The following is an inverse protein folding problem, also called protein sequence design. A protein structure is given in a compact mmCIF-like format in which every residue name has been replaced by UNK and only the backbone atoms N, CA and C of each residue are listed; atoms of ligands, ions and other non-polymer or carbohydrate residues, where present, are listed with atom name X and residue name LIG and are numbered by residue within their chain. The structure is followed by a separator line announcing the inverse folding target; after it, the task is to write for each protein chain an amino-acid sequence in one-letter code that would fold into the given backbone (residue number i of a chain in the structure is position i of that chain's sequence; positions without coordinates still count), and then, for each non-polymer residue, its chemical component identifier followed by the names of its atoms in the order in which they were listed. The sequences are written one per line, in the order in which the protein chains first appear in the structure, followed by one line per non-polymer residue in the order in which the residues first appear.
data_IF_924906985815
#
_entry.id   IF_924906985815
#
_cell.length_a   1.000
_cell.length_b   1.000
_cell.length_c   1.000
_cell.angle_alpha   90.00
_cell.angle_beta   90.00
_cell.angle_gamma   90.00
#
_symmetry.space_group_name_H-M   'P 1'
#
loop_
_entity.id
_entity.type
_entity.pdbx_description
1 polymer ?
#
# COMPACT_ATOMS: atom_id res chain seq x y z
N UNK A 1 -19.23 13.61 -0.56
CA UNK A 1 -18.41 14.11 -1.49
C UNK A 1 -16.61 13.66 -0.65
N UNK A 2 -16.34 14.10 0.14
CA UNK A 2 -14.97 14.08 1.16
C UNK A 2 -15.23 12.50 1.55
N UNK A 3 -16.34 11.73 1.96
CA UNK A 3 -16.49 10.22 2.90
C UNK A 3 -16.09 9.23 1.38
N UNK A 4 -16.94 9.47 0.27
CA UNK A 4 -16.63 8.86 -1.11
C UNK A 4 -15.20 9.25 -1.25
N UNK A 5 -14.43 10.36 -0.95
CA UNK A 5 -12.64 10.46 -1.48
C UNK A 5 -12.13 9.59 -0.60
N UNK A 6 -12.54 9.47 0.29
CA UNK A 6 -11.77 9.00 1.56
C UNK A 6 -11.80 7.19 1.60
N UNK A 7 -13.09 6.59 1.08
CA UNK A 7 -13.13 5.95 1.04
C UNK A 7 -11.64 4.87 -0.15
N UNK A 8 -12.24 5.78 -1.20
CA UNK A 8 -11.78 5.44 -2.67
C UNK A 8 -10.35 5.26 -2.15
N UNK A 9 -9.44 6.43 -2.05
CA UNK A 9 -8.29 6.33 -1.73
C UNK A 9 -7.46 5.49 -0.72
N UNK A 10 -8.39 5.37 0.13
CA UNK A 10 -8.20 4.47 1.47
C UNK A 10 -8.31 2.82 1.61
N UNK A 11 -9.31 3.09 1.19
CA UNK A 11 -9.84 1.30 0.90
C UNK A 11 -10.06 0.60 -0.50
N UNK A 12 -10.61 1.49 -1.51
CA UNK A 12 -10.47 1.23 -2.89
C UNK A 12 -9.31 0.54 -3.60
N UNK A 13 -8.50 1.71 -3.50
CA UNK A 13 -7.13 2.06 -4.50
C UNK A 13 -6.27 1.15 -3.92
N UNK A 14 -6.11 1.09 -2.11
CA UNK A 14 -5.19 -0.03 -1.75
C UNK A 14 -5.58 -1.24 -1.99
N UNK A 15 -6.80 -1.92 -2.08
CA UNK A 15 -7.29 -3.22 -2.49
C UNK A 15 -7.23 -3.80 -3.62
N UNK A 16 -7.57 -2.60 -4.61
CA UNK A 16 -7.22 -2.78 -5.49
C UNK A 16 -5.80 -2.98 -5.90
N UNK A 17 -4.88 -2.32 -5.81
CA UNK A 17 -3.60 -2.74 -5.90
C UNK A 17 -2.72 -4.08 -5.17
N UNK A 18 -3.18 -4.44 -3.84
CA UNK A 18 -3.35 -5.69 -3.56
C UNK A 18 -3.79 -6.78 -3.97
N UNK A 19 -5.27 -6.51 -4.71
CA UNK A 19 -5.57 -7.90 -5.73
C UNK A 19 -4.72 -7.71 -6.86
N UNK A 20 -4.71 -7.22 -7.68
CA UNK A 20 -3.96 -7.12 -8.73
C UNK A 20 -2.27 -7.87 -8.48
N UNK A 21 -1.30 -7.18 -7.35
CA UNK A 21 -0.19 -7.78 -7.00
C UNK A 21 -0.19 -8.86 -6.55
N UNK A 22 -1.40 -9.41 -5.27
CA UNK A 22 -1.64 -11.05 -5.21
C UNK A 22 -1.96 -12.51 -6.06
N UNK A 23 -2.24 -11.66 -7.54
CA UNK A 23 -3.01 -12.41 -8.32
C UNK A 23 -1.80 -12.88 -9.61
N UNK A 24 -1.06 -11.45 -9.76
CA UNK A 24 0.21 -11.41 -10.94
C UNK A 24 1.54 -11.55 -10.43
N UNK A 25 1.66 -11.59 -8.85
CA UNK A 25 2.87 -11.76 -8.25
C UNK A 25 3.56 -13.49 -8.42
N UNK A 26 2.37 -14.67 -8.51
CA UNK A 26 2.57 -15.55 -8.72
C UNK A 26 3.14 -16.10 -10.36
N UNK A 27 2.72 -15.50 -11.14
CA UNK A 27 3.14 -15.59 -12.28
C UNK A 27 4.37 -14.80 -12.42
N UNK A 28 4.87 -13.48 -12.31
CA UNK A 28 5.72 -12.40 -12.30
C UNK A 28 6.95 -13.19 -11.64
N UNK A 29 6.45 -13.37 -10.34
CA UNK A 29 7.57 -14.11 -9.58
C UNK A 29 8.03 -15.74 -9.08
N UNK A 30 7.53 -16.75 -9.91
CA UNK A 30 7.74 -17.85 -9.21
C UNK A 30 8.15 -18.58 -8.26
N UNK A 31 9.47 -18.23 -8.35
CA UNK A 31 10.45 -18.17 -7.21
C UNK A 31 10.17 -17.71 -6.10
N UNK A 32 9.62 -17.00 -5.85
CA UNK A 32 9.23 -16.27 -4.24
C UNK A 32 8.34 -16.70 -3.56
N UNK A 33 8.96 -17.14 -2.67
CA UNK A 33 7.64 -18.19 -1.28
C UNK A 33 6.22 -16.79 -1.23
N UNK A 34 5.37 -17.73 -1.00
CA UNK A 34 3.84 -17.44 -0.54
C UNK A 34 4.19 -15.90 0.22
N UNK A 35 4.80 -16.31 1.08
CA UNK A 35 4.90 -15.24 2.44
C UNK A 35 5.93 -13.74 1.94
N UNK A 36 6.95 -13.78 1.31
CA UNK A 36 7.30 -12.87 0.12
C UNK A 36 6.61 -12.07 -0.62
N UNK A 37 6.02 -13.17 -2.04
CA UNK A 37 4.58 -12.03 -2.35
C UNK A 37 3.48 -11.54 -1.79
N UNK A 38 3.14 -12.25 -0.77
CA UNK A 38 2.07 -11.31 -0.10
C UNK A 38 2.24 -10.11 0.43
N UNK A 39 3.63 -10.05 1.54
CA UNK A 39 4.26 -9.32 1.72
C UNK A 39 4.59 -7.98 0.49
N UNK A 40 4.75 -8.17 -0.02
CA UNK A 40 5.25 -7.67 -1.84
C UNK A 40 3.64 -6.75 -2.11
N UNK A 41 2.91 -7.64 -1.61
CA UNK A 41 1.73 -7.21 -2.33
C UNK A 41 0.69 -6.21 -1.22
N UNK A 42 0.89 -6.80 0.11
CA UNK A 42 0.63 -5.46 1.07
C UNK A 42 1.45 -4.21 0.86
N UNK A 43 2.65 -4.37 1.14
CA UNK A 43 3.51 -3.32 1.29
C UNK A 43 3.25 -1.88 0.02
N UNK A 44 3.26 -2.95 -1.10
CA UNK A 44 2.56 -1.70 -2.42
C UNK A 44 1.23 -1.28 -1.83
N UNK A 45 0.52 -2.01 -1.60
CA UNK A 45 -1.06 -1.67 -1.26
C UNK A 45 -1.00 -0.63 -0.19
N UNK A 46 -0.49 -0.65 0.58
CA UNK A 46 0.06 0.41 1.65
C UNK A 46 0.76 1.53 1.49
N UNK A 47 1.81 1.25 1.03
CA UNK A 47 2.62 2.69 0.38
C UNK A 47 2.61 3.15 -0.94
N UNK A 48 2.48 2.75 -2.00
CA UNK A 48 2.07 3.55 -3.31
C UNK A 48 1.34 4.54 -2.88
N UNK A 49 0.22 4.48 -2.52
CA UNK A 49 -0.98 5.68 -2.18
C UNK A 49 -0.13 6.80 -1.37
N UNK A 50 0.87 6.57 -0.46
CA UNK A 50 1.65 8.08 0.27
C UNK A 50 3.28 7.91 -0.51
N UNK A 51 3.40 7.61 -1.43
CA UNK A 51 4.70 7.71 -2.11
C UNK A 51 4.80 9.07 -2.47
N UNK A 52 3.73 9.81 -3.09
CA UNK A 52 3.68 10.97 -3.54
C UNK A 52 3.63 12.49 -2.92
N UNK A 53 2.63 12.09 -1.82
CA UNK A 53 2.58 13.13 -0.96
C UNK A 53 4.10 12.92 -0.02
N UNK A 54 4.88 11.98 0.25
CA UNK A 54 6.15 11.83 1.08
C UNK A 54 6.78 12.24 0.30
N UNK A 55 7.21 11.94 -1.08
CA UNK A 55 8.04 12.61 -2.35
C UNK A 55 8.12 14.15 -2.67
N UNK A 56 7.02 14.78 -2.42
CA UNK A 56 6.40 16.21 -2.35
C UNK A 56 7.01 17.17 -1.31
N UNK A 57 6.54 16.55 0.07
CA UNK A 57 7.44 17.16 1.27
C UNK A 57 8.64 17.19 1.39
N UNK A 58 9.12 16.26 0.79
CA UNK A 58 11.17 15.93 0.62
C UNK A 58 11.39 16.66 -0.33
N UNK A 59 10.90 16.64 -1.56
CA UNK A 59 11.36 17.74 -2.36
C UNK A 59 11.50 18.92 -2.06
N UNK A 60 10.65 19.63 -1.59
CA UNK A 60 10.50 20.93 -1.35
C UNK A 60 11.12 21.67 -0.04
N UNK A 61 12.51 20.08 0.24
CA UNK A 61 13.54 20.75 0.66
C UNK A 61 12.69 21.51 2.43
N UNK A 62 11.88 21.28 3.36
CA UNK A 62 11.24 21.54 4.55
C UNK A 62 11.96 21.00 5.74
N UNK A 63 12.62 22.23 6.19
CA UNK A 63 13.89 22.19 7.87
C UNK A 63 12.35 21.05 8.70
N UNK A 64 12.54 20.18 8.65
CA UNK A 64 12.40 19.13 9.59
C UNK A 64 10.48 19.26 10.76
N UNK A 65 10.39 19.90 10.09
CA UNK A 65 8.75 20.81 11.04
C UNK A 65 7.90 19.67 10.00
N UNK A 66 8.07 19.31 9.20
CA UNK A 66 7.36 18.11 8.11
C UNK A 66 7.54 16.85 8.56
N UNK A 67 8.49 16.14 9.41
CA UNK A 67 8.97 14.52 9.54
C UNK A 67 7.81 14.30 10.41
N UNK A 68 7.41 15.09 11.30
CA UNK A 68 6.19 14.42 12.09
C UNK A 68 5.21 13.62 10.84
N UNK A 69 4.97 15.17 9.43
CA UNK A 69 3.72 14.43 8.82
C UNK A 69 4.18 13.43 8.14
N UNK A 70 5.69 12.85 7.37
CA UNK A 70 5.95 12.17 6.68
C UNK A 70 5.62 10.85 7.69
N UNK A 71 6.18 11.00 9.15
CA UNK A 71 6.17 9.69 9.89
C UNK A 71 4.42 9.22 10.15
N UNK A 72 3.58 10.46 10.35
CA UNK A 72 2.14 10.01 10.41
C UNK A 72 1.28 9.41 9.04
N UNK A 73 1.91 9.92 7.92
CA UNK A 73 1.58 8.95 6.92
C UNK A 73 2.19 7.43 6.42
N UNK A 74 3.84 7.37 6.92
CA UNK A 74 4.63 6.09 6.88
C UNK A 74 3.77 4.86 7.86
N UNK A 75 3.17 5.30 9.22
CA UNK A 75 2.06 4.56 9.63
C UNK A 75 0.93 4.30 9.36
N UNK A 76 0.52 5.22 8.71
CA UNK A 76 -1.20 5.36 8.07
C UNK A 76 -0.93 3.98 7.05
N UNK A 77 0.00 4.07 6.21
CA UNK A 77 0.76 3.21 4.86
C UNK A 77 0.62 1.87 5.22
N UNK A 78 1.40 1.75 6.84
CA UNK A 78 1.39 0.32 7.19
C UNK A 78 0.34 0.01 8.12
N UNK A 79 -0.54 0.82 8.48
CA UNK A 79 -1.85 0.40 8.83
C UNK A 79 -2.55 0.06 8.13
N UNK A 80 -2.84 0.60 6.57
CA UNK A 80 -3.39 0.10 5.51
C UNK A 80 -2.88 -1.36 4.61
N UNK A 81 -1.51 -1.29 4.70
CA UNK A 81 -1.18 -2.55 4.25
C UNK A 81 -0.81 -3.24 4.96
N UNK A 82 -1.58 -3.55 6.57
CA UNK A 82 -1.98 -4.97 7.27
C UNK A 82 -3.18 -5.01 7.07
N UNK A 83 -4.17 -4.04 7.49
CA UNK A 83 -5.72 -4.05 7.74
C UNK A 83 -6.20 -4.49 6.09
N UNK A 84 -5.44 -4.23 4.99
CA UNK A 84 -6.58 -4.04 4.05
C UNK A 84 -5.64 -4.88 2.85
N UNK A 85 -4.32 -4.22 2.84
CA UNK A 85 -3.42 -4.72 1.94
C UNK A 85 -3.12 -5.99 1.57
N UNK A 86 -2.96 -6.89 3.36
CA UNK A 86 -2.34 -8.32 3.82
C UNK A 86 -3.83 -9.55 3.34
N UNK A 87 -4.72 -8.84 3.84
CA UNK A 87 -6.15 -10.31 3.76
C UNK A 87 -6.51 -10.01 2.20
N UNK A 88 -6.79 -8.76 1.61
CA UNK A 88 -6.60 -8.80 -0.02
C UNK A 88 -5.68 -9.54 -0.81
N UNK A 89 -4.74 -9.30 -0.40
CA UNK A 89 -3.32 -10.45 -1.23
C UNK A 89 -3.47 -11.59 -0.83
N UNK A 90 -3.89 -12.44 0.28
CA UNK A 90 -4.60 -13.85 0.63
C UNK A 90 -5.26 -14.62 0.23
N UNK A 91 -5.90 -13.37 0.29
CA UNK A 91 -7.54 -14.01 -1.06
C UNK A 91 -7.39 -14.10 -2.05
N UNK A 92 -6.52 -12.68 -3.04
CA UNK A 92 -6.56 -12.83 -4.21
C UNK A 92 -5.34 -13.94 -5.00
N UNK A 93 -4.32 -14.45 -3.75
CA UNK A 93 -3.13 -15.62 -4.36
C UNK A 93 -4.55 -16.95 -4.01
N UNK A 94 -5.00 -16.73 -3.05
CA UNK A 94 -6.13 -17.82 -2.94
C UNK A 94 -6.87 -18.66 -4.40
N UNK A 95 -7.09 -17.45 -4.87
CA UNK A 95 -8.44 -17.28 -6.23
C UNK A 95 -7.21 -17.43 -7.40
N UNK A 96 -6.04 -17.29 -7.71
CA UNK A 96 -5.06 -17.06 -8.41
C UNK A 96 -4.82 -18.58 -9.14
#
# INVERSE_FOLDING_TARGET
MGLLFILLVFVVLPAGIAFALGRNLPRLRPRWSALRRNCAAASAAGFLPVVLPIATVVADGYDGQYMLWVMILLLAGLVISLIIGLPVALLAARKA
#
